data_IF_629186590326
#
_entry.id   IF_629186590326
#
_cell.length_a   1.000
_cell.length_b   1.000
_cell.length_c   1.000
_cell.angle_alpha   90.00
_cell.angle_beta   90.00
_cell.angle_gamma   90.00
#
_symmetry.space_group_name_H-M   'P 1'
#
loop_
_entity.id
_entity.type
_entity.pdbx_description
1 polymer ?
#
# COMPACT_ATOMS: atom_id res chain seq x y z
N UNK A 1 31.07 14.56 4.68
CA UNK A 1 30.08 15.29 5.50
C UNK A 1 29.47 16.41 4.56
N UNK A 2 30.37 17.43 3.88
CA UNK A 2 30.21 18.42 3.17
C UNK A 2 29.11 18.30 2.23
N UNK A 3 29.53 17.23 0.95
CA UNK A 3 28.74 16.65 0.15
C UNK A 3 27.45 16.06 0.40
N UNK A 4 27.66 15.71 1.63
CA UNK A 4 26.50 15.09 2.34
C UNK A 4 25.23 15.98 2.80
N UNK A 5 25.44 17.08 3.33
CA UNK A 5 24.74 17.79 3.54
C UNK A 5 24.43 18.52 2.34
N UNK A 6 25.19 19.07 1.60
CA UNK A 6 24.48 19.75 0.16
C UNK A 6 23.60 18.56 -0.18
N UNK A 7 23.72 17.50 -0.54
CA UNK A 7 22.84 16.45 -1.56
C UNK A 7 21.62 16.34 -0.76
N UNK A 8 21.44 16.58 0.65
CA UNK A 8 20.58 16.46 1.90
C UNK A 8 19.74 18.10 1.86
N UNK A 9 20.41 18.72 1.71
CA UNK A 9 20.11 20.53 1.26
C UNK A 9 19.01 20.13 0.05
N UNK A 10 19.70 20.05 -1.00
CA UNK A 10 18.73 19.67 -2.47
C UNK A 10 17.53 18.98 -2.59
N UNK A 11 17.78 17.59 -1.73
CA UNK A 11 16.41 16.78 -1.81
C UNK A 11 15.67 17.64 -0.78
N UNK A 12 15.78 18.21 0.27
CA UNK A 12 15.10 18.56 1.46
C UNK A 12 14.22 20.16 1.09
N UNK A 13 14.81 20.67 -0.10
CA UNK A 13 14.80 22.42 -0.42
C UNK A 13 13.28 22.22 -1.05
N UNK A 14 12.77 21.57 -1.76
CA UNK A 14 11.14 21.82 -2.50
C UNK A 14 9.89 21.45 -1.01
N UNK A 15 10.85 20.07 -0.16
CA UNK A 15 9.82 20.50 1.05
C UNK A 15 10.14 21.31 2.14
N UNK A 16 11.18 22.01 2.53
CA UNK A 16 11.47 23.32 3.42
C UNK A 16 10.26 24.70 2.40
N UNK A 17 10.60 24.86 1.01
CA UNK A 17 10.05 25.89 0.08
C UNK A 17 8.60 25.47 0.62
N UNK A 18 7.75 24.24 0.46
CA UNK A 18 6.72 24.05 0.68
C UNK A 18 5.81 24.24 1.94
N UNK A 19 6.68 24.10 2.96
CA UNK A 19 6.45 24.51 4.10
C UNK A 19 5.77 25.88 4.50
N UNK A 20 7.36 26.41 4.06
CA UNK A 20 7.48 27.81 4.48
C UNK A 20 6.45 28.94 3.28
N UNK A 21 6.37 28.50 1.96
CA UNK A 21 4.69 29.33 1.09
C UNK A 21 3.71 28.98 1.78
N UNK A 22 3.60 27.79 2.26
CA UNK A 22 2.20 27.66 3.34
C UNK A 22 1.77 28.24 4.16
N UNK A 23 2.78 29.37 4.78
CA UNK A 23 2.57 30.36 5.82
C UNK A 23 2.39 31.65 4.99
N UNK A 24 2.48 31.87 3.51
CA UNK A 24 2.55 33.27 3.01
C UNK A 24 1.42 33.82 2.78
N UNK A 25 1.30 35.01 3.08
CA UNK A 25 0.13 35.67 2.67
C UNK A 25 -0.66 35.88 0.86
N UNK A 26 -1.36 36.04 0.13
CA UNK A 26 -1.48 36.49 -1.11
C UNK A 26 -0.74 37.69 -1.72
N UNK A 27 -0.71 38.83 -0.79
CA UNK A 27 0.43 39.52 -1.16
C UNK A 27 1.90 38.90 -1.26
N UNK A 28 2.51 38.46 0.09
CA UNK A 28 4.03 37.82 -0.14
C UNK A 28 3.98 37.06 -1.12
N UNK A 29 2.87 36.20 -1.62
CA UNK A 29 3.82 35.13 -2.68
C UNK A 29 3.47 36.24 -4.58
N UNK A 30 3.00 37.01 -4.46
CA UNK A 30 3.46 38.33 -5.58
C UNK A 30 4.40 38.84 -5.41
N UNK A 31 4.65 38.72 -4.20
CA UNK A 31 6.33 40.16 -3.83
C UNK A 31 7.70 39.32 -4.19
N UNK A 32 8.15 39.79 -5.38
CA UNK A 32 9.38 38.72 -5.12
C UNK A 32 11.14 39.09 -4.46
N UNK A 33 10.87 39.97 -3.31
CA UNK A 33 11.32 40.00 -2.97
C UNK A 33 10.70 39.38 -1.58
N UNK A 34 10.21 38.73 -1.31
CA UNK A 34 9.62 37.56 -0.05
C UNK A 34 9.95 36.42 -0.84
N UNK A 35 11.38 35.50 -0.21
CA UNK A 35 11.42 34.48 -0.93
C UNK A 35 10.90 33.01 0.12
N UNK A 36 12.12 33.65 1.55
CA UNK A 36 11.75 32.36 2.70
C UNK A 36 11.26 33.01 3.81
N UNK A 37 10.86 33.96 4.23
CA UNK A 37 10.57 34.62 5.65
C UNK A 37 9.29 35.47 5.13
N UNK A 38 8.04 34.86 5.45
CA UNK A 38 6.71 35.61 5.51
C UNK A 38 6.97 36.44 5.93
N UNK A 39 6.21 38.00 5.77
CA UNK A 39 6.14 39.38 6.17
C UNK A 39 4.95 38.76 7.60
N UNK A 40 4.52 37.98 7.35
CA UNK A 40 3.22 37.71 8.70
C UNK A 40 2.95 35.92 8.29
N UNK A 41 2.39 35.15 9.39
CA UNK A 41 1.86 33.94 9.71
C UNK A 41 0.64 34.08 9.01
N UNK A 42 0.41 33.70 7.96
CA UNK A 42 -0.72 33.62 7.16
C UNK A 42 -1.37 32.14 7.21
N UNK A 43 -2.48 31.80 8.31
CA UNK A 43 -3.02 30.31 8.28
C UNK A 43 -4.28 30.11 7.56
N UNK A 44 -4.70 31.48 6.37
CA UNK A 44 -5.59 31.07 5.76
C UNK A 44 -5.47 30.11 4.24
N UNK A 45 -4.45 29.76 4.08
CA UNK A 45 -4.39 28.83 3.07
C UNK A 45 -4.96 27.64 3.78
N UNK A 46 -4.69 27.21 5.08
CA UNK A 46 -4.81 25.65 5.18
C UNK A 46 -6.50 25.77 5.62
N UNK A 47 -6.97 26.62 5.97
CA UNK A 47 -7.90 27.09 6.16
C UNK A 47 -9.16 26.77 4.13
N UNK A 48 -8.25 27.49 3.72
CA UNK A 48 -8.83 27.36 2.26
C UNK A 48 -8.55 26.12 1.87
N UNK A 49 -7.49 25.22 2.13
CA UNK A 49 -7.07 24.07 1.47
C UNK A 49 -7.41 22.73 2.35
N UNK A 50 -8.55 22.84 3.80
CA UNK A 50 -9.31 22.40 3.92
C UNK A 50 -10.99 22.37 3.44
N UNK A 51 -11.45 23.39 3.36
CA UNK A 51 -12.45 23.70 2.51
C UNK A 51 -12.86 23.27 1.12
N UNK A 52 -11.83 23.42 0.22
CA UNK A 52 -11.76 23.51 -0.97
C UNK A 52 -11.18 21.58 -0.96
N UNK A 53 -10.48 21.15 -0.37
CA UNK A 53 -10.36 19.58 -0.23
C UNK A 53 -11.56 18.65 0.37
N UNK A 54 -12.65 19.42 0.72
CA UNK A 54 -13.37 18.60 1.76
C UNK A 54 -13.21 17.89 2.49
N UNK A 55 -11.81 18.45 3.42
CA UNK A 55 -10.75 18.00 3.92
C UNK A 55 -10.99 16.07 4.98
N UNK A 56 -12.05 16.32 5.54
CA UNK A 56 -12.88 15.12 6.27
C UNK A 56 -13.05 14.28 5.58
N UNK A 57 -14.07 14.26 4.64
CA UNK A 57 -14.52 13.49 3.77
C UNK A 57 -13.58 12.75 2.77
N UNK A 58 -12.69 13.39 2.14
CA UNK A 58 -11.73 12.89 1.64
C UNK A 58 -10.65 12.07 2.30
N UNK A 59 -9.97 12.57 3.23
CA UNK A 59 -9.08 12.03 4.36
C UNK A 59 -9.95 10.80 4.48
N UNK A 60 -10.79 10.74 5.72
CA UNK A 60 -11.79 9.48 5.69
C UNK A 60 -12.29 8.57 4.57
N UNK A 61 -12.31 8.77 3.54
CA UNK A 61 -12.25 7.95 2.29
C UNK A 61 -10.95 7.88 1.71
N UNK A 62 -9.93 8.31 1.63
CA UNK A 62 -8.94 7.37 1.70
C UNK A 62 -8.64 6.46 2.74
N UNK A 63 -8.50 6.91 4.41
CA UNK A 63 -8.36 5.82 4.99
C UNK A 63 -9.17 5.08 4.09
N UNK A 64 -10.57 4.78 4.34
CA UNK A 64 -11.06 3.40 4.39
C UNK A 64 -10.87 2.87 2.92
N UNK A 65 -10.48 3.68 1.83
CA UNK A 65 -10.04 2.95 0.68
C UNK A 65 -8.56 2.19 0.87
N UNK A 66 -7.65 2.79 1.62
CA UNK A 66 -6.17 2.42 2.24
C UNK A 66 -6.87 1.15 3.06
N UNK A 67 -6.85 1.22 4.16
CA UNK A 67 -6.87 0.17 5.25
C UNK A 67 -7.90 -1.22 5.53
N UNK A 68 -8.91 -1.00 4.60
CA UNK A 68 -9.89 -2.03 4.23
C UNK A 68 -9.24 -3.06 3.57
N UNK A 69 -8.98 -2.38 2.14
CA UNK A 69 -8.10 -3.59 0.96
C UNK A 69 -6.74 -3.64 1.41
N UNK A 70 -5.91 -3.26 2.50
CA UNK A 70 -4.83 -3.77 2.95
C UNK A 70 -4.93 -4.60 3.99
N UNK A 71 -5.68 -4.58 4.87
CA UNK A 71 -6.12 -5.94 5.65
C UNK A 71 -6.71 -7.18 5.37
N UNK A 72 -7.13 -6.67 3.66
CA UNK A 72 -7.84 -8.15 2.88
C UNK A 72 -7.20 -8.61 2.43
N UNK A 73 -6.06 -7.81 1.95
CA UNK A 73 -4.67 -8.14 1.14
C UNK A 73 -3.54 -9.30 2.30
N UNK A 74 -3.79 -8.46 3.30
CA UNK A 74 -2.59 -9.06 4.84
C UNK A 74 -3.51 -10.63 4.84
N UNK A 75 -4.85 -10.83 5.32
CA UNK A 75 -5.49 -11.84 5.67
C UNK A 75 -5.33 -12.43 3.94
N UNK A 76 -5.70 -12.61 2.80
CA UNK A 76 -5.47 -13.55 2.23
C UNK A 76 -3.74 -13.83 1.41
N UNK A 77 -2.95 -13.30 1.38
CA UNK A 77 -1.49 -13.21 1.36
C UNK A 77 -0.97 -14.40 2.26
N UNK A 78 -1.00 -13.72 3.32
CA UNK A 78 -1.09 -14.77 4.81
C UNK A 78 -1.32 -16.21 4.74
N UNK A 79 -2.67 -16.25 4.49
CA UNK A 79 -3.41 -17.43 4.37
C UNK A 79 -2.58 -18.18 2.88
N UNK A 80 -2.25 -17.80 2.01
CA UNK A 80 -1.77 -18.41 0.39
C UNK A 80 -0.69 -18.83 1.13
N UNK A 81 0.45 -17.72 1.25
CA UNK A 81 1.58 -17.96 2.29
C UNK A 81 1.70 -19.34 2.78
N UNK A 82 0.76 -19.51 3.82
CA UNK A 82 0.97 -20.55 4.80
C UNK A 82 0.68 -21.76 4.32
N UNK A 83 -0.96 -21.68 3.09
CA UNK A 83 -1.04 -22.88 2.61
C UNK A 83 0.17 -23.47 1.95
N UNK A 84 0.41 -22.79 1.28
CA UNK A 84 1.92 -22.69 0.30
C UNK A 84 3.59 -23.14 1.07
N UNK A 85 3.28 -23.01 2.48
CA UNK A 85 4.58 -23.42 2.84
C UNK A 85 3.94 -24.57 3.83
N UNK A 86 2.97 -25.33 4.36
CA UNK A 86 2.65 -26.13 5.31
C UNK A 86 1.37 -27.14 4.68
N UNK A 87 1.26 -27.36 3.77
CA UNK A 87 0.36 -28.32 2.86
C UNK A 87 0.86 -28.99 1.89
N UNK A 88 1.04 -29.66 1.86
CA UNK A 88 1.38 -30.93 0.30
C UNK A 88 0.12 -31.21 -0.24
N UNK A 89 0.62 -30.79 -1.15
CA UNK A 89 -0.69 -30.84 -2.11
C UNK A 89 -0.09 -31.35 -3.69
N UNK A 90 -0.86 -31.80 -5.24
CA UNK A 90 0.40 -31.97 -6.21
C UNK A 90 0.11 -30.32 -6.50
N UNK A 91 1.27 -30.57 -7.76
CA UNK A 91 1.72 -29.27 -8.27
C UNK A 91 2.02 -27.86 -7.62
N UNK A 92 2.96 -28.62 -6.00
CA UNK A 92 2.75 -27.23 -5.56
C UNK A 92 3.98 -26.59 -5.93
N UNK A 93 4.81 -27.43 -6.89
CA UNK A 93 6.38 -26.57 -7.00
C UNK A 93 5.90 -25.44 -8.01
N UNK A 94 4.62 -26.18 -9.33
CA UNK A 94 4.25 -25.28 -10.37
C UNK A 94 3.55 -24.17 -9.73
N UNK A 95 2.60 -24.25 -8.97
CA UNK A 95 2.29 -23.16 -8.38
C UNK A 95 3.18 -21.84 -7.75
N UNK A 96 4.08 -22.50 -7.28
CA UNK A 96 5.27 -21.76 -6.57
C UNK A 96 5.62 -20.21 -7.70
N UNK A 97 6.10 -21.64 -8.80
CA UNK A 97 6.83 -20.95 -10.19
C UNK A 97 5.71 -20.23 -10.62
N UNK A 98 4.08 -20.26 -10.68
CA UNK A 98 3.34 -19.19 -10.86
C UNK A 98 3.47 -18.07 -10.39
N UNK A 99 3.59 -18.60 -9.30
CA UNK A 99 3.46 -17.41 -8.06
C UNK A 99 4.54 -16.18 -8.41
N UNK A 100 5.78 -16.84 -8.94
CA UNK A 100 6.90 -16.24 -8.95
C UNK A 100 6.80 -15.43 -10.46
N UNK A 101 6.23 -16.11 -11.60
CA UNK A 101 6.02 -15.60 -13.04
C UNK A 101 5.40 -14.28 -13.06
N UNK A 102 3.93 -14.36 -12.08
CA UNK A 102 2.80 -13.16 -12.09
C UNK A 102 4.14 -12.02 -11.50
N UNK A 103 4.78 -12.39 -10.52
CA UNK A 103 5.61 -10.97 -10.07
C UNK A 103 6.35 -10.14 -11.57
N UNK A 104 6.79 -11.31 -11.98
CA UNK A 104 7.53 -10.48 -13.15
C UNK A 104 6.70 -9.27 -13.80
N UNK A 105 5.76 -10.10 -14.46
CA UNK A 105 4.91 -9.62 -15.71
C UNK A 105 4.31 -8.14 -14.84
N UNK A 106 5.23 -6.92 -15.49
CA UNK A 106 4.93 -5.39 -15.81
C UNK A 106 3.37 -5.17 -15.11
N UNK A 107 3.19 -4.84 -13.89
CA UNK A 107 1.66 -4.45 -13.42
C UNK A 107 0.68 -3.26 -14.75
N UNK A 108 2.06 -2.69 -15.52
CA UNK A 108 1.32 -1.67 -16.68
C UNK A 108 0.57 -2.43 -17.64
N UNK A 109 1.10 -3.55 -18.50
CA UNK A 109 0.48 -4.29 -19.03
C UNK A 109 -0.85 -4.83 -18.85
N UNK A 110 -1.35 -5.13 -17.63
CA UNK A 110 -2.37 -5.52 -16.98
C UNK A 110 -3.56 -4.41 -16.91
N UNK A 111 -3.04 -3.12 -16.95
CA UNK A 111 -3.98 -2.13 -16.50
C UNK A 111 -5.20 -1.92 -17.33
N UNK A 112 -4.96 -2.43 -18.97
CA UNK A 112 -6.22 -2.05 -19.77
C UNK A 112 -6.83 -2.87 -20.00
N UNK A 113 -6.72 -4.58 -19.74
CA UNK A 113 -7.59 -6.08 -19.43
C UNK A 113 -8.57 -5.64 -18.48
N UNK A 114 -8.11 -5.36 -17.10
CA UNK A 114 -8.62 -5.14 -16.24
C UNK A 114 -9.43 -3.90 -16.08
N UNK A 115 -9.29 -2.71 -16.57
CA UNK A 115 -10.21 -1.52 -16.74
C UNK A 115 -10.99 -2.14 -17.38
N UNK A 116 -11.21 -2.78 -18.88
CA UNK A 116 -12.27 -3.33 -19.55
C UNK A 116 -12.91 -4.59 -18.87
N UNK A 117 -12.40 -5.40 -17.72
CA UNK A 117 -13.41 -6.50 -17.05
C UNK A 117 -13.98 -5.31 -15.98
N UNK A 118 -13.21 -4.68 -15.15
CA UNK A 118 -14.30 -3.85 -14.48
C UNK A 118 -15.88 -3.30 -15.10
N UNK A 119 -15.20 -2.40 -15.81
CA UNK A 119 -16.27 -1.98 -16.95
C UNK A 119 -17.28 -2.54 -17.74
N UNK A 120 -17.02 -3.85 -17.59
CA UNK A 120 -17.73 -4.97 -18.34
C UNK A 120 -18.92 -5.54 -16.95
N UNK A 121 -18.72 -4.94 -16.03
CA UNK A 121 -19.09 -6.03 -15.01
C UNK A 121 -20.09 -4.72 -14.08
N UNK A 122 -19.09 -3.68 -14.95
CA UNK A 122 -20.28 -2.31 -14.15
C UNK A 122 -19.41 -1.77 -12.52
N UNK A 123 -18.27 -2.09 -12.30
CA UNK A 123 -17.83 -1.83 -11.29
C UNK A 123 -16.57 -0.77 -10.94
N UNK A 124 -16.50 -0.03 -12.20
CA UNK A 124 -15.62 0.97 -12.33
C UNK A 124 -15.78 2.31 -10.97
N UNK A 125 -17.12 2.35 -10.81
CA UNK A 125 -17.62 3.28 -9.84
C UNK A 125 -17.74 2.90 -8.46
N UNK A 126 -17.46 2.07 -8.01
CA UNK A 126 -17.51 1.46 -6.86
C UNK A 126 -15.87 1.15 -6.23
N UNK A 127 -15.90 0.38 -5.15
CA UNK A 127 -15.03 0.34 -4.40
C UNK A 127 -14.09 -1.30 -4.73
N UNK A 128 -15.52 -1.84 -5.13
CA UNK A 128 -15.29 -3.33 -5.05
C UNK A 128 -14.06 -3.94 -6.19
N UNK A 129 -13.69 -3.16 -6.72
CA UNK A 129 -12.20 -3.29 -7.97
C UNK A 129 -11.23 -3.69 -6.48
N UNK A 130 -11.36 -2.81 -5.83
CA UNK A 130 -9.67 -3.08 -5.20
C UNK A 130 -10.00 -3.70 -3.78
N UNK A 131 -11.30 -4.28 -3.11
CA UNK A 131 -11.47 -5.53 -2.34
C UNK A 131 -11.57 -6.43 -2.76
N UNK A 132 -12.20 -6.52 -4.09
CA UNK A 132 -11.98 -7.93 -5.12
C UNK A 132 -11.02 -8.44 -4.89
N UNK A 133 -9.47 -7.22 -5.69
CA UNK A 133 -8.10 -7.90 -5.81
C UNK A 133 -7.43 -8.49 -4.51
N UNK A 134 -7.99 -7.39 -3.09
CA UNK A 134 -7.28 -7.17 -2.32
C UNK A 134 -7.69 -8.90 -1.45
N UNK A 135 -9.01 -9.19 -1.64
CA UNK A 135 -9.56 -10.70 -0.91
C UNK A 135 -8.54 -12.12 -1.83
N UNK A 136 -8.85 -12.05 -3.11
CA UNK A 136 -8.32 -12.64 -3.86
C UNK A 136 -6.52 -12.66 -4.08
N UNK A 137 -5.83 -11.90 -3.28
CA UNK A 137 -4.32 -11.64 -3.59
C UNK A 137 -3.69 -11.40 -4.60
N UNK A 138 -4.46 -10.39 -5.32
CA UNK A 138 -4.06 -9.84 -6.38
C UNK A 138 -4.12 -8.17 -6.21
N UNK A 139 -3.93 -7.69 -4.58
CA UNK A 139 -3.70 -6.49 -4.89
C UNK A 139 -2.24 -6.11 -4.99
N UNK A 140 -1.94 -4.64 -4.73
CA UNK A 140 -0.86 -3.74 -4.53
C UNK A 140 0.32 -4.88 -4.34
N UNK A 141 1.15 -5.72 -5.25
CA UNK A 141 2.48 -6.51 -4.97
C UNK A 141 2.28 -7.59 -4.14
N UNK A 142 1.01 -8.10 -4.15
CA UNK A 142 0.47 -9.17 -3.18
C UNK A 142 1.32 -10.36 -3.77
N UNK A 143 2.06 -10.18 -4.93
CA UNK A 143 3.39 -11.81 -5.05
C UNK A 143 4.30 -11.50 -3.61
N UNK A 144 4.47 -10.36 -3.38
CA UNK A 144 5.87 -10.29 -2.67
C UNK A 144 5.51 -10.91 -1.47
N UNK A 145 4.09 -10.29 -0.02
CA UNK A 145 3.41 -10.18 0.32
C UNK A 145 3.48 -12.22 0.67
N UNK A 146 3.27 -13.07 -0.45
CA UNK A 146 2.36 -14.63 -0.31
C UNK A 146 4.25 -15.22 -0.17
N UNK A 147 5.17 -14.48 -0.65
CA UNK A 147 6.39 -15.01 -0.64
C UNK A 147 7.37 -14.75 0.51
N UNK A 148 7.01 -13.37 0.88
CA UNK A 148 7.84 -13.18 2.02
C UNK A 148 6.50 -14.38 3.54
N UNK A 149 4.97 -14.02 3.46
CA UNK A 149 4.58 -15.57 4.15
C UNK A 149 5.15 -16.73 3.95
N UNK A 150 5.25 -16.81 2.63
CA UNK A 150 5.56 -18.49 2.11
C UNK A 150 6.87 -18.81 3.17
N UNK A 151 8.01 -17.43 2.80
CA UNK A 151 9.33 -17.85 3.22
C UNK A 151 9.46 -17.94 4.89
N UNK A 152 8.43 -17.22 5.89
CA UNK A 152 8.49 -16.90 6.75
C UNK A 152 7.95 -18.20 7.84
N UNK A 153 6.65 -18.60 7.03
CA UNK A 153 5.89 -20.31 8.14
C UNK A 153 7.25 -21.11 7.68
N UNK A 154 7.73 -21.46 6.24
CA UNK A 154 8.51 -22.68 5.97
C UNK A 154 10.04 -22.54 7.13
N UNK A 155 10.06 -20.92 7.65
CA UNK A 155 11.12 -21.31 8.01
C UNK A 155 11.06 -21.42 9.91
N UNK A 156 9.64 -21.62 9.93
CA UNK A 156 9.60 -21.75 11.77
C UNK A 156 9.57 -23.66 11.65
N UNK A 157 9.98 -24.44 12.76
CA UNK A 157 10.00 -25.71 12.90
C UNK A 157 8.55 -26.04 12.48
N UNK A 158 8.27 -27.30 11.75
CA UNK A 158 7.42 -28.47 11.98
C UNK A 158 6.78 -28.52 13.44
N UNK A 159 7.80 -28.65 14.20
CA UNK A 159 7.57 -29.66 15.52
C UNK A 159 6.52 -28.58 16.49
N UNK A 160 6.56 -27.68 16.09
CA UNK A 160 5.17 -26.76 16.85
C UNK A 160 3.89 -26.87 15.98
N UNK A 161 3.88 -27.06 15.17
CA UNK A 161 2.48 -27.49 14.23
C UNK A 161 2.22 -29.16 14.72
N UNK A 162 3.01 -30.18 14.93
CA UNK A 162 2.77 -31.32 15.25
C UNK A 162 2.23 -31.01 16.69
N UNK A 163 2.64 -30.26 17.47
CA UNK A 163 2.52 -30.50 18.77
C UNK A 163 1.03 -29.79 19.31
N UNK A 164 1.09 -28.62 18.31
CA UNK A 164 -0.23 -27.87 18.54
C UNK A 164 -1.27 -28.98 18.32
N UNK A 165 -1.26 -29.72 17.29
CA UNK A 165 -2.42 -31.20 16.28
C UNK A 165 -2.47 -31.94 17.62
N UNK A 166 -1.24 -32.85 18.53
CA UNK A 166 -1.53 -33.31 19.45
C UNK A 166 -2.05 -32.60 20.44
N UNK A 167 -2.18 -31.49 20.64
CA UNK A 167 -3.47 -30.97 21.63
C UNK A 167 -4.28 -30.99 20.83
N UNK A 168 -5.30 -30.76 19.89
CA UNK A 168 -6.28 -30.66 19.37
C UNK A 168 -6.46 -29.70 18.51
N UNK A 169 -5.50 -29.18 18.32
CA UNK A 169 -5.79 -27.97 17.47
C UNK A 169 -5.48 -28.23 15.44
N UNK A 170 -6.79 -28.15 15.30
CA UNK A 170 -6.93 -27.64 13.68
C UNK A 170 -6.11 -27.02 12.83
N UNK A 171 -6.20 -27.33 11.38
CA UNK A 171 -4.93 -26.01 10.71
C UNK A 171 -5.34 -24.63 10.71
N UNK A 172 -6.62 -24.08 11.46
CA UNK A 172 -6.63 -22.61 11.22
C UNK A 172 -6.51 -22.20 12.95
N UNK A 173 -6.44 -23.17 13.58
CA UNK A 173 -5.76 -22.36 14.66
C UNK A 173 -4.29 -23.11 15.11
N UNK A 174 -3.71 -23.34 14.29
CA UNK A 174 -2.42 -23.25 14.27
C UNK A 174 -2.30 -22.04 13.19
N UNK A 175 -2.65 -21.70 12.34
CA UNK A 175 -2.11 -20.85 11.58
C UNK A 175 -2.91 -19.20 12.25
#
# INVERSE_FOLDING_TARGET
YFVLIALGFIYLYPILYMVVNSFFSPEDLVDPSVTWIPTRLYFGNFVQAYETLVFLKSFLTSLYMSVIPSLLQLIATSLVGFGLARFEFPLKKLWLVLVIAVFMIPTNVMSIPRYAMFYRFGMLETVFPFYLRAILGQGIRSTIFILVFYSFFNSYPLSFDEAAELDGAGKFKIY
#
